data_IF_145025991381
#
_entry.id   IF_145025991381
#
_cell.length_a   1.000
_cell.length_b   1.000
_cell.length_c   1.000
_cell.angle_alpha   90.00
_cell.angle_beta   90.00
_cell.angle_gamma   90.00
#
_symmetry.space_group_name_H-M   'P 1'
#
loop_
_entity.id
_entity.type
_entity.pdbx_description
1 polymer ?
2 non-polymer ?
3 non-polymer ?
4 non-polymer ?
5 non-polymer ?
6 water ?
#
# COMPACT_ATOMS: atom_id res chain seq x y z
N UNK A 1 13.80 9.20 8.65
CA UNK A 1 13.11 7.99 9.06
C UNK A 1 12.07 8.23 10.16
N UNK A 2 11.01 7.41 10.12
CA UNK A 2 9.86 7.54 11.00
C UNK A 2 9.53 6.17 11.59
N UNK A 3 8.88 6.17 12.76
CA UNK A 3 8.47 4.95 13.41
C UNK A 3 7.04 4.61 13.00
N UNK A 4 6.85 3.40 12.45
CA UNK A 4 5.53 2.93 12.06
C UNK A 4 4.76 2.54 13.32
N UNK A 5 3.40 2.62 13.34
CA UNK A 5 2.63 3.11 12.19
C UNK A 5 2.68 4.63 12.01
N UNK A 6 2.51 5.06 10.75
CA UNK A 6 2.56 6.47 10.39
C UNK A 6 1.41 6.79 9.44
N UNK A 7 0.77 7.94 9.67
CA UNK A 7 -0.25 8.47 8.77
C UNK A 7 0.32 9.66 8.00
N UNK A 8 0.45 9.48 6.68
CA UNK A 8 0.79 10.56 5.77
C UNK A 8 -0.49 11.30 5.41
N UNK A 9 -0.60 12.61 5.74
CA UNK A 9 -1.79 13.39 5.40
C UNK A 9 -1.87 13.62 3.89
N UNK A 10 -3.08 13.48 3.35
CA UNK A 10 -3.35 13.77 1.95
C UNK A 10 -4.42 14.85 1.87
N UNK A 11 -4.07 16.15 2.04
CA UNK A 11 -5.06 17.22 2.14
C UNK A 11 -5.86 17.43 0.86
N UNK A 12 -7.18 17.41 0.98
CA UNK A 12 -8.07 17.52 -0.17
C UNK A 12 -8.08 16.24 -1.00
N UNK A 13 -7.55 15.15 -0.41
CA UNK A 13 -7.61 13.82 -1.00
C UNK A 13 -6.58 13.65 -2.12
N UNK A 14 -6.81 12.64 -2.96
CA UNK A 14 -5.91 12.34 -4.06
C UNK A 14 -6.54 12.82 -5.36
N UNK A 15 -5.71 12.89 -6.41
CA UNK A 15 -6.10 13.37 -7.72
C UNK A 15 -5.24 12.63 -8.75
N UNK A 16 -5.77 12.31 -9.95
CA UNK A 16 -4.93 11.78 -11.03
C UNK A 16 -3.65 12.59 -11.24
N UNK A 17 -2.54 11.87 -11.40
CA UNK A 17 -1.20 12.40 -11.65
C UNK A 17 -0.42 12.50 -10.34
N UNK A 18 -1.09 12.20 -9.22
CA UNK A 18 -0.43 12.18 -7.92
C UNK A 18 0.37 10.88 -7.79
N UNK A 19 1.69 11.04 -7.56
CA UNK A 19 2.60 9.91 -7.40
C UNK A 19 3.11 9.90 -5.97
N UNK A 20 2.79 8.83 -5.24
CA UNK A 20 3.18 8.70 -3.84
C UNK A 20 4.33 7.69 -3.76
N UNK A 21 5.42 8.08 -3.08
CA UNK A 21 6.59 7.24 -2.95
C UNK A 21 6.83 6.91 -1.48
N UNK A 22 6.85 5.60 -1.18
CA UNK A 22 7.16 5.10 0.15
C UNK A 22 8.49 4.37 0.08
N UNK A 23 9.48 4.86 0.84
CA UNK A 23 10.79 4.23 0.93
C UNK A 23 10.93 3.59 2.31
N UNK A 24 11.50 2.39 2.35
CA UNK A 24 11.76 1.73 3.61
C UNK A 24 12.61 0.47 3.43
N UNK A 25 12.79 -0.25 4.54
CA UNK A 25 13.44 -1.55 4.54
C UNK A 25 12.52 -2.54 5.26
N UNK A 26 12.35 -3.72 4.65
CA UNK A 26 11.57 -4.79 5.25
C UNK A 26 12.38 -5.37 6.40
N UNK A 27 11.71 -5.62 7.53
CA UNK A 27 12.36 -6.20 8.70
C UNK A 27 12.79 -7.64 8.41
N UNK A 28 13.85 -8.15 9.08
CA UNK A 28 14.45 -9.45 8.74
C UNK A 28 13.50 -10.64 8.76
N UNK A 29 12.58 -10.66 9.73
CA UNK A 29 11.62 -11.75 9.83
C UNK A 29 10.21 -11.20 9.68
N UNK A 30 9.94 -10.60 8.51
CA UNK A 30 8.69 -9.89 8.27
C UNK A 30 7.55 -10.87 8.01
N UNK A 31 6.36 -10.52 8.50
CA UNK A 31 5.15 -11.29 8.24
C UNK A 31 4.23 -10.53 7.28
N UNK A 32 4.14 -9.20 7.44
CA UNK A 32 3.18 -8.42 6.68
C UNK A 32 3.59 -6.95 6.58
N UNK A 33 3.10 -6.30 5.51
CA UNK A 33 3.16 -4.86 5.32
C UNK A 33 1.75 -4.41 4.94
N UNK A 34 1.39 -3.16 5.29
CA UNK A 34 0.10 -2.63 4.88
C UNK A 34 0.18 -1.15 4.56
N UNK A 35 -0.37 -0.77 3.40
CA UNK A 35 -0.73 0.60 3.08
C UNK A 35 -2.25 0.72 3.12
N UNK A 36 -2.75 1.79 3.75
CA UNK A 36 -4.18 2.01 3.87
C UNK A 36 -4.54 3.43 3.43
N UNK A 37 -5.14 3.55 2.23
CA UNK A 37 -5.70 4.81 1.76
C UNK A 37 -7.10 4.96 2.35
N UNK A 38 -7.27 5.98 3.21
CA UNK A 38 -8.45 6.08 4.06
C UNK A 38 -9.33 7.24 3.61
N UNK A 39 -10.64 7.00 3.63
CA UNK A 39 -11.67 8.03 3.56
C UNK A 39 -12.49 7.95 4.84
N UNK A 40 -12.11 8.76 5.83
CA UNK A 40 -12.63 8.60 7.18
C UNK A 40 -12.35 7.19 7.69
N UNK A 41 -13.41 6.49 8.11
CA UNK A 41 -13.26 5.13 8.63
C UNK A 41 -13.14 4.13 7.48
N UNK A 42 -13.54 4.54 6.27
CA UNK A 42 -13.48 3.64 5.13
C UNK A 42 -12.04 3.53 4.64
N UNK A 43 -11.68 2.33 4.16
CA UNK A 43 -10.38 2.14 3.52
C UNK A 43 -10.63 1.96 2.03
N UNK A 44 -10.28 2.99 1.25
CA UNK A 44 -10.49 2.99 -0.18
C UNK A 44 -9.62 1.93 -0.84
N UNK A 45 -8.37 1.83 -0.37
CA UNK A 45 -7.41 0.91 -0.96
C UNK A 45 -6.46 0.42 0.13
N UNK A 46 -6.57 -0.87 0.44
CA UNK A 46 -5.69 -1.57 1.36
C UNK A 46 -4.77 -2.46 0.53
N UNK A 47 -3.46 -2.24 0.65
CA UNK A 47 -2.45 -3.01 -0.06
C UNK A 47 -1.63 -3.76 0.99
N UNK A 48 -1.66 -5.10 0.93
CA UNK A 48 -1.25 -5.91 2.07
C UNK A 48 -0.40 -7.09 1.62
N UNK A 49 0.93 -6.90 1.42
CA UNK A 49 1.85 -8.02 1.21
C UNK A 49 1.90 -8.91 2.45
N UNK A 50 1.71 -10.22 2.24
CA UNK A 50 1.74 -11.22 3.29
C UNK A 50 2.84 -12.23 2.97
N UNK A 51 3.80 -12.36 3.89
CA UNK A 51 5.00 -13.17 3.67
C UNK A 51 4.74 -14.64 3.96
N UNK A 52 3.70 -14.95 4.75
CA UNK A 52 3.48 -16.31 5.21
C UNK A 52 1.99 -16.57 5.40
N UNK A 53 1.22 -16.44 4.31
CA UNK A 53 -0.18 -16.85 4.33
C UNK A 53 -0.27 -18.27 3.77
N UNK A 54 -0.55 -19.23 4.67
CA UNK A 54 -0.59 -20.65 4.32
C UNK A 54 0.75 -21.06 3.72
N UNK A 55 1.84 -20.54 4.31
CA UNK A 55 3.21 -20.83 3.89
C UNK A 55 3.47 -20.36 2.46
N UNK A 56 2.73 -19.34 2.02
CA UNK A 56 2.90 -18.76 0.70
C UNK A 56 3.04 -17.25 0.84
N UNK A 57 3.60 -16.61 -0.20
CA UNK A 57 3.73 -15.16 -0.23
C UNK A 57 2.74 -14.63 -1.26
N UNK A 58 1.93 -13.65 -0.83
CA UNK A 58 0.82 -13.16 -1.65
C UNK A 58 0.60 -11.68 -1.34
N UNK A 59 0.20 -10.92 -2.36
CA UNK A 59 -0.30 -9.57 -2.15
C UNK A 59 -1.82 -9.63 -2.08
N UNK A 60 -2.38 -9.05 -1.01
CA UNK A 60 -3.83 -8.95 -0.88
C UNK A 60 -4.24 -7.48 -0.93
N UNK A 61 -5.20 -7.17 -1.82
CA UNK A 61 -5.76 -5.83 -1.92
C UNK A 61 -7.26 -5.88 -1.65
N UNK A 62 -7.78 -4.86 -0.95
CA UNK A 62 -9.19 -4.83 -0.61
C UNK A 62 -9.62 -3.40 -0.28
N UNK A 63 -10.93 -3.24 -0.09
CA UNK A 63 -11.60 -2.01 0.31
C UNK A 63 -12.44 -2.33 1.54
N UNK A 64 -12.47 -1.41 2.51
CA UNK A 64 -13.29 -1.58 3.70
C UNK A 64 -14.35 -0.48 3.71
N UNK A 65 -15.62 -0.90 3.71
CA UNK A 65 -16.77 0.00 3.68
C UNK A 65 -17.68 -0.32 4.86
N UNK A 66 -18.02 0.72 5.64
CA UNK A 66 -18.90 0.58 6.80
C UNK A 66 -18.37 -0.51 7.73
N UNK A 67 -17.04 -0.61 7.80
CA UNK A 67 -16.32 -1.46 8.74
C UNK A 67 -16.30 -2.92 8.28
N UNK A 68 -16.67 -3.16 7.01
CA UNK A 68 -16.67 -4.51 6.45
C UNK A 68 -15.72 -4.58 5.25
N UNK A 69 -14.87 -5.62 5.25
CA UNK A 69 -13.98 -5.90 4.13
C UNK A 69 -14.76 -6.51 2.97
N UNK A 70 -14.46 -6.04 1.76
CA UNK A 70 -15.13 -6.48 0.55
C UNK A 70 -14.36 -7.61 -0.13
N UNK A 71 -14.46 -7.65 -1.46
CA UNK A 71 -13.86 -8.69 -2.29
C UNK A 71 -12.36 -8.47 -2.40
N UNK A 72 -11.58 -9.49 -2.01
CA UNK A 72 -10.13 -9.43 -2.10
C UNK A 72 -9.67 -9.63 -3.54
N UNK A 73 -8.69 -8.82 -3.95
CA UNK A 73 -7.94 -9.03 -5.17
C UNK A 73 -6.54 -9.50 -4.78
N UNK A 74 -6.16 -10.68 -5.28
CA UNK A 74 -4.95 -11.35 -4.84
C UNK A 74 -3.97 -11.47 -6.01
N UNK A 75 -2.67 -11.40 -5.67
CA UNK A 75 -1.58 -11.45 -6.64
C UNK A 75 -0.43 -12.27 -6.05
N UNK A 76 0.10 -13.22 -6.84
CA UNK A 76 1.20 -14.06 -6.40
C UNK A 76 2.56 -13.44 -6.72
N UNK A 77 2.59 -12.50 -7.68
CA UNK A 77 3.81 -11.76 -7.96
C UNK A 77 4.16 -10.98 -6.69
N UNK A 78 5.34 -11.26 -6.13
CA UNK A 78 5.72 -10.77 -4.82
C UNK A 78 7.14 -10.21 -4.86
N UNK A 79 7.31 -8.88 -5.06
CA UNK A 79 8.64 -8.28 -5.22
C UNK A 79 9.43 -7.95 -3.96
N UNK A 80 8.84 -8.19 -2.78
CA UNK A 80 9.46 -7.84 -1.51
C UNK A 80 10.29 -9.01 -0.99
N UNK A 81 11.32 -8.68 -0.20
CA UNK A 81 12.16 -9.65 0.48
C UNK A 81 12.50 -9.12 1.87
N UNK A 82 12.43 -10.01 2.87
CA UNK A 82 12.81 -9.68 4.23
C UNK A 82 14.24 -9.13 4.26
N UNK A 83 14.43 -8.02 4.99
CA UNK A 83 15.74 -7.45 5.20
C UNK A 83 16.15 -6.43 4.13
N UNK A 84 15.37 -6.33 3.05
CA UNK A 84 15.80 -5.57 1.88
C UNK A 84 15.10 -4.23 1.78
N UNK A 85 15.81 -3.18 1.31
CA UNK A 85 15.20 -1.88 1.04
C UNK A 85 14.24 -1.95 -0.14
N UNK A 86 13.13 -1.23 -0.04
CA UNK A 86 12.13 -1.24 -1.09
C UNK A 86 11.70 0.19 -1.41
N UNK A 87 11.09 0.34 -2.58
CA UNK A 87 10.38 1.55 -2.95
C UNK A 87 9.01 1.15 -3.49
N UNK A 88 7.95 1.60 -2.80
CA UNK A 88 6.59 1.43 -3.30
C UNK A 88 6.16 2.77 -3.88
N UNK A 89 5.67 2.74 -5.12
CA UNK A 89 5.10 3.92 -5.73
C UNK A 89 3.65 3.64 -6.09
N UNK A 90 2.78 4.55 -5.67
CA UNK A 90 1.36 4.50 -5.99
C UNK A 90 1.04 5.70 -6.87
N UNK A 91 0.72 5.41 -8.14
CA UNK A 91 0.28 6.42 -9.08
C UNK A 91 -1.24 6.43 -9.10
N UNK A 92 -1.82 7.59 -8.78
CA UNK A 92 -3.25 7.77 -8.84
C UNK A 92 -3.62 8.11 -10.28
N UNK A 93 -4.45 7.24 -10.88
CA UNK A 93 -4.94 7.45 -12.23
C UNK A 93 -6.45 7.70 -12.14
N UNK A 94 -7.12 8.14 -13.23
CA UNK A 94 -8.56 8.40 -13.17
C UNK A 94 -9.41 7.22 -12.71
N UNK A 95 -9.02 6.00 -13.09
CA UNK A 95 -9.88 4.84 -12.87
C UNK A 95 -9.29 3.82 -11.90
N UNK A 96 -8.01 3.98 -11.54
CA UNK A 96 -7.39 3.02 -10.65
C UNK A 96 -6.16 3.60 -9.95
N UNK A 97 -5.73 2.91 -8.88
CA UNK A 97 -4.40 3.08 -8.34
C UNK A 97 -3.47 2.12 -9.08
N UNK A 98 -2.33 2.65 -9.53
CA UNK A 98 -1.29 1.82 -10.13
C UNK A 98 -0.13 1.72 -9.14
N UNK A 99 0.32 0.49 -8.89
CA UNK A 99 1.38 0.23 -7.94
C UNK A 99 2.60 -0.33 -8.67
N UNK A 100 3.76 0.29 -8.41
CA UNK A 100 5.05 -0.25 -8.82
C UNK A 100 5.95 -0.40 -7.60
N UNK A 101 6.73 -1.49 -7.58
CA UNK A 101 7.68 -1.74 -6.51
C UNK A 101 9.07 -1.87 -7.13
N UNK A 102 10.03 -1.09 -6.61
CA UNK A 102 11.41 -1.10 -7.07
C UNK A 102 11.45 -0.87 -8.58
N UNK A 103 10.61 0.07 -9.04
CA UNK A 103 10.57 0.54 -10.42
C UNK A 103 9.95 -0.49 -11.38
N UNK A 104 9.33 -1.54 -10.83
CA UNK A 104 8.67 -2.54 -11.66
C UNK A 104 7.16 -2.51 -11.39
N UNK A 105 6.37 -2.45 -12.46
CA UNK A 105 4.91 -2.46 -12.35
C UNK A 105 4.46 -3.72 -11.62
N UNK A 106 3.55 -3.54 -10.65
CA UNK A 106 3.08 -4.66 -9.84
C UNK A 106 1.62 -4.97 -10.12
N UNK A 107 0.74 -3.98 -9.94
CA UNK A 107 -0.70 -4.21 -10.06
C UNK A 107 -1.44 -2.90 -10.30
N UNK A 108 -2.70 -3.03 -10.71
CA UNK A 108 -3.66 -1.94 -10.76
C UNK A 108 -4.87 -2.33 -9.90
N UNK A 109 -5.47 -1.34 -9.24
CA UNK A 109 -6.64 -1.56 -8.40
C UNK A 109 -7.70 -0.52 -8.76
N UNK A 110 -8.82 -0.98 -9.32
CA UNK A 110 -9.90 -0.11 -9.76
C UNK A 110 -10.49 0.62 -8.55
N UNK A 111 -10.81 1.91 -8.73
CA UNK A 111 -11.40 2.73 -7.68
C UNK A 111 -12.80 2.22 -7.36
N UNK A 112 -12.97 1.73 -6.12
CA UNK A 112 -14.27 1.32 -5.61
C UNK A 112 -14.90 2.51 -4.88
N UNK A 113 -14.10 3.18 -4.05
CA UNK A 113 -14.45 4.47 -3.48
C UNK A 113 -14.22 5.53 -4.55
N UNK A 114 -15.28 6.29 -4.87
CA UNK A 114 -15.29 7.15 -6.04
C UNK A 114 -14.79 8.55 -5.69
N UNK A 115 -14.92 8.94 -4.42
CA UNK A 115 -14.62 10.29 -3.98
C UNK A 115 -13.13 10.41 -3.65
N UNK A 116 -12.31 10.59 -4.70
CA UNK A 116 -10.86 10.66 -4.55
C UNK A 116 -10.47 11.83 -3.65
N UNK A 117 -11.23 12.93 -3.73
CA UNK A 117 -10.87 14.15 -3.01
C UNK A 117 -11.18 14.02 -1.52
N UNK A 118 -11.70 12.86 -1.11
CA UNK A 118 -12.03 12.62 0.29
C UNK A 118 -11.11 11.55 0.89
N UNK A 119 -10.19 11.02 0.07
CA UNK A 119 -9.24 10.02 0.52
C UNK A 119 -8.02 10.75 1.07
N UNK A 120 -8.07 11.10 2.36
CA UNK A 120 -7.28 12.20 2.89
C UNK A 120 -6.18 11.75 3.85
N UNK A 121 -5.98 10.43 4.00
CA UNK A 121 -4.89 9.91 4.82
C UNK A 121 -4.36 8.63 4.20
N UNK A 122 -3.03 8.44 4.29
CA UNK A 122 -2.39 7.19 3.93
C UNK A 122 -1.71 6.59 5.16
N UNK A 123 -2.25 5.47 5.63
CA UNK A 123 -1.68 4.73 6.75
C UNK A 123 -0.60 3.77 6.26
N UNK A 124 0.54 3.76 6.96
CA UNK A 124 1.66 2.88 6.66
C UNK A 124 2.00 2.09 7.92
N UNK A 125 1.92 0.76 7.83
CA UNK A 125 2.13 -0.10 8.98
C UNK A 125 2.79 -1.41 8.58
N UNK A 126 3.11 -2.23 9.59
CA UNK A 126 3.66 -3.55 9.34
C UNK A 126 5.14 -3.65 9.68
N UNK A 127 5.77 -4.69 9.15
CA UNK A 127 7.10 -5.10 9.56
C UNK A 127 8.14 -4.41 8.69
N UNK A 128 8.23 -3.08 8.82
CA UNK A 128 9.15 -2.28 8.04
C UNK A 128 9.84 -1.24 8.92
N UNK A 129 11.01 -0.79 8.44
CA UNK A 129 11.62 0.46 8.85
C UNK A 129 11.30 1.49 7.77
N UNK A 130 10.57 2.54 8.15
CA UNK A 130 10.11 3.54 7.20
C UNK A 130 11.15 4.65 7.08
N UNK A 131 11.63 4.87 5.84
CA UNK A 131 12.64 5.88 5.58
C UNK A 131 11.97 7.20 5.19
N UNK A 132 10.98 7.13 4.30
CA UNK A 132 10.44 8.31 3.65
C UNK A 132 9.03 8.03 3.15
N UNK A 133 8.17 9.05 3.22
CA UNK A 133 6.83 9.00 2.64
C UNK A 133 6.47 10.39 2.13
N UNK A 134 6.34 10.51 0.80
CA UNK A 134 6.10 11.78 0.15
C UNK A 134 5.32 11.56 -1.14
N UNK A 135 4.88 12.66 -1.76
CA UNK A 135 4.22 12.60 -3.05
C UNK A 135 4.61 13.80 -3.90
N UNK A 136 4.39 13.67 -5.21
CA UNK A 136 4.56 14.76 -6.15
C UNK A 136 3.49 14.64 -7.23
N UNK A 137 3.32 15.70 -8.02
CA UNK A 137 2.48 15.66 -9.20
C UNK A 137 3.38 15.48 -10.42
N UNK A 138 3.06 14.49 -11.25
CA UNK A 138 3.87 14.17 -12.42
C UNK A 138 3.38 14.99 -13.63
X LIG B 1 -11.92 -10.91 5.27
X LIG B 1 -11.89 -10.24 7.27
X LIG B 1 -9.59 -9.15 7.42
X LIG B 1 -10.70 -9.89 6.72
X LIG B 1 -10.73 -10.33 5.41
X LIG B 1 -12.60 -11.59 4.15
X LIG B 1 -11.67 -12.63 3.52
X LIG B 1 -13.67 -11.28 1.91
X LIG B 1 -7.99 -7.75 3.56
X LIG B 1 -7.15 -7.24 7.29
X LIG B 1 -3.17 -5.05 9.45
X LIG B 1 -0.68 -4.24 10.34
X LIG B 1 -0.80 -4.84 9.10
X LIG B 1 -2.05 -5.25 8.65
X LIG B 1 -6.56 -10.00 9.59
X LIG B 1 -7.26 -8.87 9.06
X LIG B 1 -7.10 -8.72 7.65
X LIG B 1 -8.19 -9.50 6.89
X LIG B 1 -12.33 -13.26 2.29
X LIG B 1 -12.74 -12.23 1.39
X LIG B 1 -13.05 -10.57 3.11
X LIG B 1 -11.96 -9.85 2.70
X LIG B 1 -12.61 -10.86 6.37
X LIG B 1 -8.07 -9.22 5.49
X LIG B 1 -8.12 -7.84 5.07
X LIG B 1 -9.15 -8.35 2.97
X LIG B 1 -7.05 -7.01 5.78
X LIG B 1 -5.74 -7.38 5.32
X LIG B 1 -6.14 -6.46 8.03
X LIG B 1 -6.65 -5.59 8.84
X LIG B 1 -5.67 -4.98 9.44
X LIG B 1 -4.51 -5.49 8.99
X LIG B 1 -3.04 -4.46 10.70
X LIG B 1 -1.79 -4.05 11.14
X LIG B 1 0.93 -3.71 10.94
X LIG B 1 0.30 -5.04 8.27
X LIG B 1 -2.16 -5.85 7.40
X LIG B 1 -4.81 -6.47 8.07
X LIG C 1 -15.82 -3.25 -1.67
X LIG C 1 -16.25 -4.64 -2.29
X LIG C 1 -16.53 -5.67 -2.73
X LIG D 1 17.11 -7.39 -5.93
X LIG D 1 16.12 -8.17 -4.98
X LIG D 1 15.37 -8.74 -4.32
X LIG E 1 6.84 10.91 -5.32
X LIG E 1 7.48 11.97 -4.33
X LIG E 1 7.91 12.74 -3.60
X LIG F 1 -15.04 -5.86 -6.80
X LIG F 1 -13.99 -6.48 -7.80
X LIG F 1 -13.20 -6.92 -8.52
X LIG G 1 -13.01 -3.63 14.29
X LIG G 1 -13.36 -2.44 15.17
X LIG G 1 -12.34 -3.18 12.99
X LIG G 1 -14.37 -1.77 14.88
X LIG G 1 -12.61 -2.18 16.13
X LIG G 1 -12.86 -3.54 11.91
X LIG G 1 -11.33 -2.47 13.07
X LIG H 1 2.79 -1.05 12.79
#
# INVERSE_FOLDING_TARGET
PLIVPYNLPLPGGVVPRMLITILGTVKPNANRIALDFQRGNDVAFHFNPRFNENNRRVIVCNTKLDNNWGREERQSVFPFESGKPFKIQVLVEPDHFKVAVNDAHLLQYNHRVKKLNEISKLGISGDIDLTSASYTMI
A1H2T N1 N3 C4 C5 C6 C7 C8 C10 C13 C15 C17 C20 C21 C22 C1 O1 C2 C3 C9 O2 C11 F1 N2 O3 C12 O4 C14 O5 N4 N5 N6 C16 C18 C19 CL1 F2 F3 C23
SCN S C N
SCN S C N
SCN S C N
SCN S C N
MLI C1 C2 C3 O6 O7 O8 O9
CL CL
#
